data_IF_112874173786
#
_entry.id   IF_112874173786
#
_cell.length_a   1.000
_cell.length_b   1.000
_cell.length_c   1.000
_cell.angle_alpha   90.00
_cell.angle_beta   90.00
_cell.angle_gamma   90.00
#
_symmetry.space_group_name_H-M   'P 1'
#
loop_
_entity.id
_entity.type
_entity.pdbx_description
1 polymer ?
#
# COMPACT_ATOMS: atom_id res chain seq x y z
N UNK A 1 11.09 16.39 -23.27
CA UNK A 1 9.90 16.58 -22.44
C UNK A 1 10.25 15.35 -21.28
N UNK A 2 10.08 15.90 -20.07
CA UNK A 2 10.23 15.21 -19.14
C UNK A 2 9.29 14.35 -19.30
N UNK A 3 9.11 12.50 -19.29
CA UNK A 3 7.67 12.25 -18.73
C UNK A 3 7.15 12.21 -17.80
N UNK A 4 5.92 12.42 -17.60
CA UNK A 4 5.53 12.67 -16.22
C UNK A 4 5.55 11.03 -15.73
N UNK A 5 6.09 10.51 -14.59
CA UNK A 5 5.78 9.61 -13.90
C UNK A 5 4.24 9.19 -13.67
N UNK A 6 3.54 8.16 -13.85
CA UNK A 6 2.58 7.97 -13.89
C UNK A 6 2.25 7.35 -12.46
N UNK A 7 0.90 7.08 -12.18
CA UNK A 7 0.20 6.76 -10.92
C UNK A 7 0.76 5.40 -10.81
N UNK A 8 0.42 5.03 -11.70
CA UNK A 8 1.51 3.20 -11.71
C UNK A 8 2.66 3.11 -11.40
N UNK A 9 3.66 3.79 -12.56
CA UNK A 9 5.35 3.54 -11.79
C UNK A 9 5.30 4.27 -10.49
N UNK A 10 4.59 4.99 -9.93
CA UNK A 10 5.05 5.83 -8.46
C UNK A 10 4.42 4.54 -7.42
N UNK A 11 3.41 3.59 -7.57
CA UNK A 11 2.99 2.72 -6.83
C UNK A 11 3.33 1.53 -6.75
N UNK A 12 3.89 1.50 -7.94
CA UNK A 12 4.47 -0.12 -8.17
C UNK A 12 6.30 0.33 -7.12
N UNK A 13 6.73 1.18 -7.46
CA UNK A 13 7.79 1.78 -6.73
C UNK A 13 7.73 1.72 -4.93
N UNK A 14 6.52 2.24 -4.77
CA UNK A 14 5.99 1.94 -3.20
C UNK A 14 5.71 0.35 -2.78
N UNK A 15 4.87 -0.51 -4.06
CA UNK A 15 4.74 -1.31 -3.33
C UNK A 15 5.97 -2.07 -3.14
N UNK A 16 7.23 -2.30 -4.19
CA UNK A 16 8.33 -2.98 -4.04
C UNK A 16 9.12 -2.66 -2.56
N UNK A 17 8.89 -1.05 -2.28
CA UNK A 17 9.44 -0.61 -1.02
C UNK A 17 8.89 -1.34 -0.05
N UNK A 18 7.73 -1.49 0.20
CA UNK A 18 6.74 -2.29 1.11
C UNK A 18 7.34 -3.62 1.40
N UNK A 19 7.03 -4.39 0.26
CA UNK A 19 7.63 -5.94 0.00
C UNK A 19 8.99 -6.08 0.52
N UNK A 20 9.99 -5.25 0.47
CA UNK A 20 11.26 -5.48 0.82
C UNK A 20 11.72 -5.37 2.53
N UNK A 21 10.38 -4.06 2.96
CA UNK A 21 10.56 -3.27 4.23
C UNK A 21 9.98 -5.10 5.03
N UNK A 22 8.49 -5.85 4.61
CA UNK A 22 8.23 -6.86 5.21
C UNK A 22 9.08 -8.32 5.17
N UNK A 23 9.97 -8.42 4.06
CA UNK A 23 11.14 -8.84 3.90
C UNK A 23 12.46 -8.73 5.15
N UNK A 24 12.47 -7.91 5.11
CA UNK A 24 13.83 -7.19 6.33
C UNK A 24 13.03 -7.38 7.55
N UNK A 25 12.07 -7.16 8.20
CA UNK A 25 11.41 -7.58 9.17
C UNK A 25 11.58 -9.33 9.65
N UNK A 26 10.83 -9.92 8.49
CA UNK A 26 10.99 -11.90 8.10
C UNK A 26 12.65 -12.16 8.80
N UNK A 27 13.29 -11.45 8.08
CA UNK A 27 14.94 -11.63 8.30
C UNK A 27 15.39 -11.07 9.77
N UNK A 28 14.49 -10.28 10.35
CA UNK A 28 15.02 -10.01 11.50
C UNK A 28 14.90 -11.01 12.86
N UNK A 29 14.06 -12.40 12.35
CA UNK A 29 13.85 -13.09 13.30
C UNK A 29 15.03 -13.50 13.77
N UNK A 30 14.76 -13.72 15.41
CA UNK A 30 16.64 -14.33 15.98
C UNK A 30 17.14 -12.90 16.50
N UNK A 31 16.81 -11.87 15.92
CA UNK A 31 18.01 -10.98 16.78
C UNK A 31 17.18 -10.33 17.88
N UNK A 32 17.16 -9.58 19.31
CA UNK A 32 16.80 -9.30 20.28
C UNK A 32 15.57 -8.24 19.73
N UNK A 33 14.56 -7.90 20.78
CA UNK A 33 13.45 -7.60 20.56
C UNK A 33 13.43 -6.30 20.16
N UNK A 34 14.81 -5.55 20.43
CA UNK A 34 14.25 -4.00 20.26
C UNK A 34 14.38 -3.74 18.75
N UNK A 35 15.64 -4.74 18.25
CA UNK A 35 16.16 -4.47 17.13
C UNK A 35 14.85 -4.93 15.98
N UNK A 36 14.31 -5.97 16.36
CA UNK A 36 12.83 -6.50 15.79
C UNK A 36 12.35 -5.41 15.48
N UNK A 37 11.69 -5.45 16.82
CA UNK A 37 10.81 -3.64 16.61
C UNK A 37 11.46 -2.75 15.84
N UNK A 38 12.16 -2.14 15.89
CA UNK A 38 12.88 -0.98 14.93
C UNK A 38 12.57 -1.06 13.17
N UNK A 39 13.28 -2.67 12.82
CA UNK A 39 12.69 -2.93 11.58
C UNK A 39 10.76 -2.72 11.48
N UNK A 40 10.33 -3.62 12.59
CA UNK A 40 8.71 -3.58 12.68
C UNK A 40 7.99 -2.07 12.32
N UNK A 41 8.79 -1.61 12.92
CA UNK A 41 7.96 -0.10 13.15
C UNK A 41 8.46 0.74 11.74
N UNK A 42 9.14 0.46 10.96
CA UNK A 42 9.52 1.28 9.49
C UNK A 42 8.68 0.71 8.66
N UNK A 43 8.68 -0.76 8.68
CA UNK A 43 7.47 -1.66 7.76
C UNK A 43 6.00 -1.08 8.08
N UNK A 44 5.69 -1.02 9.69
CA UNK A 44 4.45 -0.90 9.26
C UNK A 44 3.95 1.05 9.41
N UNK A 45 4.49 1.69 9.35
CA UNK A 45 5.07 3.12 9.36
C UNK A 45 4.82 3.28 7.62
N UNK A 46 5.85 2.91 6.86
CA UNK A 46 5.33 3.21 5.15
C UNK A 46 4.32 2.18 4.89
N UNK A 47 3.46 0.99 5.22
CA UNK A 47 2.73 0.91 5.02
C UNK A 47 1.12 1.29 5.43
N UNK A 48 1.41 2.29 6.04
CA UNK A 48 0.05 3.08 6.98
C UNK A 48 0.84 4.05 6.03
N UNK A 49 1.28 4.57 6.02
CA UNK A 49 1.07 5.77 4.67
C UNK A 49 0.95 5.60 3.33
N UNK A 50 1.35 4.14 2.83
CA UNK A 50 1.35 3.62 1.76
C UNK A 50 -0.53 3.98 1.50
N UNK A 51 -1.10 2.80 2.38
CA UNK A 51 -2.61 2.96 2.53
C UNK A 51 -3.49 4.37 2.86
N UNK A 52 -2.29 5.00 3.61
CA UNK A 52 -2.75 6.99 3.60
C UNK A 52 -3.10 7.63 2.48
N UNK A 53 -1.90 7.46 1.48
CA UNK A 53 -2.11 7.78 0.12
C UNK A 53 -2.86 7.56 -0.49
N UNK A 54 -3.03 6.29 -0.94
CA UNK A 54 -4.32 5.76 -1.62
C UNK A 54 -5.86 6.16 -1.20
N UNK A 55 -6.05 6.04 0.14
CA UNK A 55 -6.99 6.56 0.15
C UNK A 55 -7.23 8.03 0.47
N UNK A 56 -6.54 9.24 0.65
CA UNK A 56 -6.65 10.25 0.34
C UNK A 56 -6.05 11.17 -0.77
N UNK A 57 -5.34 10.41 -1.07
CA UNK A 57 -4.99 11.82 -2.93
C UNK A 57 -5.57 10.33 -3.53
N UNK A 58 -6.02 9.27 -3.77
CA UNK A 58 -6.05 8.44 -5.01
C UNK A 58 -7.40 8.22 -5.03
N UNK A 59 -8.16 7.54 -4.34
CA UNK A 59 -9.36 7.16 -4.10
C UNK A 59 -10.66 8.55 -3.69
N UNK A 60 -10.08 9.50 -3.04
CA UNK A 60 -10.73 10.63 -3.20
C UNK A 60 -10.66 11.68 -4.55
N UNK A 61 -10.06 11.14 -5.17
CA UNK A 61 -9.82 12.09 -6.55
C UNK A 61 -10.30 11.05 -7.88
N UNK A 62 -10.68 10.06 -7.80
CA UNK A 62 -11.30 9.09 -8.66
C UNK A 62 -12.90 9.24 -8.46
N UNK A 63 -13.52 9.57 -9.78
CA UNK A 63 -14.95 9.46 -10.25
C UNK A 63 -14.97 9.04 -11.22
N UNK A 64 -14.84 7.78 -11.00
CA UNK A 64 -15.47 6.65 -12.03
C UNK A 64 -16.52 7.11 -13.18
N UNK A 65 -16.53 7.15 -14.51
CA UNK A 65 -17.73 7.16 -15.18
C UNK A 65 -18.77 5.92 -15.52
N UNK A 66 -18.00 4.76 -15.37
CA UNK A 66 -18.82 3.85 -15.20
C UNK A 66 -18.96 3.59 -13.37
N UNK A 67 -20.55 3.89 -12.73
CA UNK A 67 -20.69 4.11 -11.32
C UNK A 67 -20.24 2.68 -11.48
N UNK A 68 -20.90 2.24 -11.91
CA UNK A 68 -21.07 0.28 -11.51
C UNK A 68 -19.79 -0.69 -10.90
N UNK A 69 -19.14 -0.02 -12.32
CA UNK A 69 -17.85 -1.21 -11.54
C UNK A 69 -16.89 0.19 -10.73
N UNK A 70 -17.12 1.12 -10.95
CA UNK A 70 -15.73 2.25 -9.90
C UNK A 70 -16.34 1.78 -8.52
N UNK A 71 -17.78 2.17 -8.33
CA UNK A 71 -18.01 2.02 -6.75
C UNK A 71 -17.40 0.60 -6.13
N UNK A 72 -17.39 -0.49 -7.19
CA UNK A 72 -17.06 -1.65 -6.15
C UNK A 72 -15.80 -1.57 -5.87
N UNK A 73 -14.67 -1.71 -6.72
CA UNK A 73 -13.29 -1.72 -6.66
C UNK A 73 -12.77 -0.85 -5.29
N UNK A 74 -13.23 0.39 -5.11
CA UNK A 74 -12.68 1.14 -3.62
C UNK A 74 -12.96 0.67 -2.28
N UNK A 75 -14.51 0.43 -2.46
CA UNK A 75 -15.32 -0.42 -1.00
C UNK A 75 -14.52 -1.71 -0.83
N UNK A 76 -14.05 -2.55 -2.03
CA UNK A 76 -13.13 -3.72 -1.80
C UNK A 76 -11.59 -3.29 -1.24
N UNK A 77 -10.99 -2.45 -1.82
CA UNK A 77 -9.97 -1.72 -1.80
C UNK A 77 -10.00 -1.42 0.06
N UNK A 78 -10.69 -0.52 0.52
CA UNK A 78 -10.65 -0.29 2.04
C UNK A 78 -11.10 -1.48 2.45
N UNK A 79 -11.61 -2.34 2.23
CA UNK A 79 -12.21 -3.46 3.04
C UNK A 79 -10.70 -4.08 2.88
N UNK A 80 -9.86 -4.29 2.39
CA UNK A 80 -8.46 -4.77 2.18
C UNK A 80 -7.80 -4.51 2.71
N UNK A 81 -7.34 -3.30 2.96
CA UNK A 81 -6.67 -2.18 3.48
C UNK A 81 -6.97 -2.72 5.38
N UNK A 82 -8.71 -2.29 5.30
CA UNK A 82 -8.44 -2.92 6.74
C UNK A 82 -8.12 -4.22 7.90
N UNK A 83 -8.40 -5.37 6.10
CA UNK A 83 -7.67 -6.59 7.21
C UNK A 83 -6.21 -6.51 6.91
N UNK A 84 -5.40 -6.08 6.28
CA UNK A 84 -4.05 -5.56 6.31
C UNK A 84 -3.42 -5.17 7.71
N UNK A 85 -4.09 -3.86 8.07
CA UNK A 85 -4.06 -3.00 8.98
C UNK A 85 -4.57 -3.97 10.14
N UNK A 86 -4.98 -4.86 10.57
CA UNK A 86 -5.55 -5.32 11.33
C UNK A 86 -4.63 -6.66 11.43
N UNK A 87 -4.27 -7.39 10.61
CA UNK A 87 -2.63 -8.16 10.29
C UNK A 87 -1.65 -8.00 11.29
N UNK A 88 -1.19 -6.36 10.47
CA UNK A 88 -0.12 -5.63 11.25
C UNK A 88 0.03 -5.26 12.96
N UNK A 89 -1.33 -5.39 13.00
CA UNK A 89 -1.73 -5.20 14.57
C UNK A 89 -1.59 -6.49 15.61
N UNK A 90 -1.84 -7.48 14.86
CA UNK A 90 -1.71 -9.10 15.39
C UNK A 90 -0.40 -9.21 14.95
N UNK A 91 0.29 -9.06 14.22
CA UNK A 91 1.85 -9.48 13.93
C UNK A 91 2.58 -8.58 15.28
N UNK A 92 2.47 -7.02 15.01
CA UNK A 92 3.21 -6.13 16.39
C UNK A 92 3.02 -7.09 17.83
N UNK A 93 1.68 -7.44 18.05
CA UNK A 93 1.24 -8.61 19.04
C UNK A 93 2.33 -9.60 19.01
N UNK A 94 2.46 -10.56 18.43
CA UNK A 94 2.93 -11.33 18.43
C UNK A 94 4.16 -11.57 18.71
N UNK A 95 5.14 -10.20 18.09
CA UNK A 95 6.41 -9.99 18.10
C UNK A 95 6.40 -9.47 19.90
N UNK A 96 5.91 -8.85 19.93
CA UNK A 96 6.00 -8.24 21.79
C UNK A 96 6.02 -9.45 22.30
N UNK A 97 5.02 -10.60 21.97
CA UNK A 97 5.02 -11.43 23.08
C UNK A 97 5.83 -12.92 22.44
N UNK A 98 6.81 -12.60 21.78
CA UNK A 98 7.65 -13.80 21.33
C UNK A 98 6.76 -14.78 20.76
N UNK A 99 5.79 -14.69 19.85
CA UNK A 99 4.71 -15.67 19.34
C UNK A 99 5.17 -15.69 18.06
N UNK A 100 4.79 -16.90 17.28
CA UNK A 100 5.02 -16.90 16.15
C UNK A 100 4.27 -16.05 14.71
N UNK A 101 4.84 -15.85 14.29
CA UNK A 101 4.15 -14.54 13.24
C UNK A 101 4.06 -15.24 11.60
N UNK A 102 2.66 -14.86 11.05
CA UNK A 102 2.32 -15.93 10.15
C UNK A 102 2.89 -14.94 8.71
N UNK A 103 4.16 -15.24 8.19
CA UNK A 103 4.91 -13.73 7.59
C UNK A 103 4.45 -14.42 5.88
N UNK A 104 4.14 -15.66 5.81
CA UNK A 104 3.91 -15.93 4.47
C UNK A 104 2.41 -15.88 3.85
N UNK A 105 1.23 -15.65 4.95
CA UNK A 105 -0.04 -16.06 4.65
C UNK A 105 -0.21 -13.86 4.29
N UNK A 106 0.76 -13.23 5.44
CA UNK A 106 0.43 -11.66 4.97
C UNK A 106 0.79 -10.84 3.73
N UNK A 107 2.12 -12.06 3.46
CA UNK A 107 3.05 -12.04 1.96
C UNK A 107 2.01 -12.15 0.95
N UNK A 108 1.56 -13.39 0.73
CA UNK A 108 0.15 -13.61 -0.20
C UNK A 108 -0.96 -12.66 -0.30
N UNK A 109 -1.17 -12.55 0.98
CA UNK A 109 -2.44 -10.74 0.93
C UNK A 109 -1.55 -9.75 0.45
N UNK A 110 -0.83 -9.24 0.73
CA UNK A 110 -0.06 -8.01 -0.09
C UNK A 110 0.00 -8.08 -1.48
N UNK A 111 0.87 -9.27 -1.69
CA UNK A 111 0.92 -9.82 -2.95
C UNK A 111 -0.58 -9.78 -4.27
N UNK A 112 -1.73 -10.23 -3.40
CA UNK A 112 -2.72 -10.13 -4.14
C UNK A 112 -3.68 -8.68 -4.07
N UNK A 113 -3.44 -8.37 -3.67
CA UNK A 113 -3.89 -6.40 -2.67
C UNK A 113 -2.73 -5.86 -4.17
N UNK A 114 -2.06 -5.75 -4.19
CA UNK A 114 -1.01 -4.91 -5.13
C UNK A 114 -1.12 -5.65 -6.54
N UNK A 115 -1.38 -6.81 -6.53
CA UNK A 115 -1.62 -7.28 -7.84
C UNK A 115 -3.38 -6.41 -8.53
N UNK A 116 -4.54 -6.91 -7.66
CA UNK A 116 -5.41 -5.87 -8.32
C UNK A 116 -5.08 -4.76 -8.55
N UNK A 117 -4.61 -3.95 -7.62
CA UNK A 117 -4.40 -2.76 -8.00
C UNK A 117 -3.83 -2.08 -9.45
N UNK A 118 -2.64 -3.09 -9.61
CA UNK A 118 -1.27 -2.65 -10.47
C UNK A 118 -2.02 -3.32 -11.48
N UNK A 119 -2.93 -4.25 -12.09
CA UNK A 119 -3.30 -5.30 -12.98
C UNK A 119 -5.01 -4.01 -13.25
N UNK A 120 -5.71 -4.14 -11.91
CA UNK A 120 -7.34 -3.17 -12.61
C UNK A 120 -7.46 -1.69 -12.10
N UNK A 121 -6.86 -1.45 -10.93
CA UNK A 121 -7.07 -0.27 -10.99
C UNK A 121 -6.22 1.04 -11.29
N UNK A 122 -5.06 1.15 -11.31
CA UNK A 122 -3.82 2.03 -11.60
C UNK A 122 -4.37 1.77 -13.26
N UNK A 123 -4.48 1.64 -14.08
CA UNK A 123 -4.47 1.43 -15.48
C UNK A 123 -5.91 1.86 -14.99
N UNK A 124 -7.02 1.52 -15.37
CA UNK A 124 -8.58 2.45 -15.34
C UNK A 124 -8.05 3.96 -14.66
N UNK A 125 -7.41 4.36 -13.88
CA UNK A 125 -7.04 5.47 -13.34
C UNK A 125 -6.19 6.65 -14.13
N UNK A 126 -5.43 5.74 -15.08
CA UNK A 126 -4.37 6.13 -16.04
C UNK A 126 -5.12 6.17 -17.20
N UNK A 127 -5.92 5.29 -17.84
CA UNK A 127 -7.21 5.71 -19.23
C UNK A 127 -8.55 7.07 -18.69
N UNK A 128 -8.55 6.74 -17.59
CA UNK A 128 -10.51 7.96 -17.07
C UNK A 128 -9.91 9.28 -17.12
N UNK A 129 -8.70 9.67 -16.12
CA UNK A 129 -8.41 10.45 -15.52
C UNK A 129 -7.63 11.48 -16.80
N UNK A 130 -8.00 13.16 -16.59
CA UNK A 130 -7.17 13.75 -17.44
C UNK A 130 -5.70 13.97 -17.25
N UNK A 131 -4.93 14.26 -17.81
CA UNK A 131 -3.60 14.69 -17.14
C UNK A 131 -3.72 15.50 -16.15
N UNK A 132 -4.77 16.48 -15.89
CA UNK A 132 -5.07 17.98 -15.28
C UNK A 132 -4.88 16.93 -13.42
N UNK A 133 -5.95 15.91 -13.42
CA UNK A 133 -6.24 15.26 -12.59
C UNK A 133 -5.17 14.06 -11.96
N UNK A 134 -4.70 13.61 -12.67
CA UNK A 134 -3.32 12.71 -12.78
C UNK A 134 -2.27 13.62 -12.34
N UNK A 135 -1.71 15.08 -12.49
CA UNK A 135 -0.70 15.71 -11.46
C UNK A 135 -1.97 16.21 -10.36
N UNK A 136 -2.41 16.60 -10.33
CA UNK A 136 -3.20 16.86 -8.74
C UNK A 136 -3.09 15.72 -7.98
N UNK A 137 -3.17 14.50 -8.32
CA UNK A 137 -3.09 13.34 -7.95
C UNK A 137 -1.53 12.96 -7.33
N UNK A 138 -0.60 13.05 -8.13
CA UNK A 138 0.93 13.13 -7.97
C UNK A 138 1.41 14.12 -7.16
N UNK A 139 1.01 15.12 -7.10
CA UNK A 139 1.32 16.40 -5.97
C UNK A 139 0.58 16.19 -4.89
N UNK A 140 -0.52 15.65 -4.64
CA UNK A 140 -0.88 14.81 -3.08
C UNK A 140 0.17 14.15 -2.72
N UNK A 141 0.40 12.92 -3.93
CA UNK A 141 1.31 12.33 -3.22
C UNK A 141 2.71 12.32 -2.55
N UNK A 142 3.05 13.42 -3.89
CA UNK A 142 4.27 14.02 -3.24
C UNK A 142 4.47 14.85 -1.70
N UNK A 143 3.90 15.56 -1.80
CA UNK A 143 2.99 16.04 -0.39
C UNK A 143 3.60 15.63 0.89
N UNK A 144 2.93 13.89 0.76
CA UNK A 144 2.50 13.02 1.79
C UNK A 144 4.30 12.19 1.80
N UNK A 145 4.56 12.44 0.70
CA UNK A 145 5.65 11.57 0.97
C UNK A 145 7.42 12.08 1.13
N UNK A 146 7.13 13.48 1.12
CA UNK A 146 8.17 14.58 1.65
C UNK A 146 8.21 14.33 2.84
#
# INVERSE_FOLDING_TARGET
>A
MMKSTSILELMIADHSKILKLLHDVEKSSGMELVSVMKVFDTFEWELEKHIFIEEKAIFTSYSPTNIIEGYKMVPELIQQHNDILNRVRVMRKNLLWNRPVQYDEFKERIVAHKTFEEVSLYPKLDQELTDQQKQQIITKIREIVS
#
